data_IF_347555272071
#
_entry.id   IF_347555272071
#
_cell.length_a   1.000
_cell.length_b   1.000
_cell.length_c   1.000
_cell.angle_alpha   90.00
_cell.angle_beta   90.00
_cell.angle_gamma   90.00
#
_symmetry.space_group_name_H-M   'P 1'
#
loop_
_entity.id
_entity.type
_entity.pdbx_description
1 polymer ?
#
# COMPACT_ATOMS: atom_id res chain seq x y z
N UNK A 1 -11.86 -1.73 -1.47
CA UNK A 1 -11.62 -0.23 -1.05
C UNK A 1 -12.07 -0.37 0.55
N UNK A 2 -11.17 -0.57 1.58
CA UNK A 2 -11.18 -0.81 2.66
C UNK A 2 -12.27 0.89 2.82
N UNK A 3 -13.24 0.26 3.91
CA UNK A 3 -14.00 1.48 4.27
C UNK A 3 -13.46 2.03 5.56
N UNK A 4 -13.73 3.46 5.28
CA UNK A 4 -13.54 4.23 6.99
C UNK A 4 -13.73 3.21 8.17
N UNK A 5 -14.09 2.40 7.93
CA UNK A 5 -14.31 1.44 9.41
C UNK A 5 -13.07 1.12 9.36
N UNK A 6 -12.38 0.57 8.51
CA UNK A 6 -10.92 0.29 8.75
C UNK A 6 -9.56 0.83 9.81
N UNK A 7 -10.34 1.39 9.15
CA UNK A 7 -8.84 2.63 9.47
C UNK A 7 -9.46 3.02 10.94
N UNK A 8 -10.98 3.86 11.52
CA UNK A 8 -11.11 3.72 12.62
C UNK A 8 -11.30 2.70 13.80
N UNK A 9 -11.51 1.69 12.82
CA UNK A 9 -11.26 0.15 13.78
C UNK A 9 -10.37 0.13 14.57
N UNK A 10 -8.91 0.27 13.55
CA UNK A 10 -7.70 0.06 14.03
C UNK A 10 -7.03 1.14 14.43
N UNK A 11 -7.48 2.46 14.36
CA UNK A 11 -6.99 3.77 15.20
C UNK A 11 -5.85 4.02 13.66
N UNK A 12 -5.90 4.19 12.64
CA UNK A 12 -5.04 4.12 11.66
C UNK A 12 -5.11 5.73 10.71
N UNK A 13 -4.24 6.73 11.21
CA UNK A 13 -4.10 7.52 10.40
C UNK A 13 -5.07 8.80 10.91
N UNK A 14 -5.43 8.97 12.28
CA UNK A 14 -6.67 9.61 13.10
C UNK A 14 -5.69 10.97 13.31
N UNK A 15 -4.82 11.29 13.33
CA UNK A 15 -4.12 12.76 12.91
C UNK A 15 -4.19 13.49 11.97
N UNK A 16 -3.31 12.45 11.33
CA UNK A 16 -2.80 12.53 9.43
C UNK A 16 -4.38 12.80 9.04
N UNK A 17 -5.92 12.74 9.46
CA UNK A 17 -7.15 13.00 8.74
C UNK A 17 -7.45 14.28 8.95
N UNK A 18 -6.91 14.94 10.19
CA UNK A 18 -7.22 16.08 10.75
C UNK A 18 -6.29 17.17 9.72
N UNK A 19 -4.68 16.47 9.29
CA UNK A 19 -4.02 17.09 8.49
C UNK A 19 -4.54 17.77 7.15
N UNK A 20 -5.49 16.59 6.19
CA UNK A 20 -6.08 16.24 5.17
C UNK A 20 -6.91 17.36 5.63
N UNK A 21 -8.03 17.82 6.47
CA UNK A 21 -9.09 18.46 6.65
C UNK A 21 -8.09 19.90 6.49
N UNK A 22 -7.44 20.28 7.56
CA UNK A 22 -6.92 21.12 7.66
C UNK A 22 -6.31 22.10 6.34
N UNK A 23 -5.66 21.29 5.63
CA UNK A 23 -5.30 21.26 4.11
C UNK A 23 -6.46 21.68 2.44
N UNK A 24 -7.22 21.22 3.28
CA UNK A 24 -8.45 21.71 2.32
C UNK A 24 -8.79 22.80 2.57
N UNK A 25 -9.22 23.25 4.32
CA UNK A 25 -9.40 24.36 4.43
C UNK A 25 -8.83 25.51 4.43
N UNK A 26 -7.49 25.62 4.26
CA UNK A 26 -6.40 26.46 3.87
C UNK A 26 -6.45 26.75 2.35
N UNK A 27 -6.86 25.73 1.64
CA UNK A 27 -6.99 25.41 0.04
C UNK A 27 -7.83 26.85 -0.06
N UNK A 28 -9.64 26.55 0.29
CA UNK A 28 -10.89 27.06 0.39
C UNK A 28 -10.09 28.80 0.40
N UNK A 29 -9.48 28.78 2.05
CA UNK A 29 -9.64 30.19 2.31
C UNK A 29 -8.41 31.43 1.74
N UNK A 30 -7.61 30.56 0.47
CA UNK A 30 -6.49 31.40 0.05
C UNK A 30 -7.05 31.52 -0.93
N UNK A 31 -7.77 30.59 -1.93
CA UNK A 31 -8.53 31.23 -2.89
C UNK A 31 -9.77 32.22 -2.81
N UNK A 32 -10.04 31.98 -1.69
CA UNK A 32 -11.28 33.31 -1.23
C UNK A 32 -10.60 34.46 -1.34
N UNK A 33 -9.43 34.26 -0.47
CA UNK A 33 -8.20 35.78 -0.21
C UNK A 33 -8.10 36.58 -1.37
N UNK A 34 -7.72 35.64 -3.04
CA UNK A 34 -7.17 36.04 -3.64
C UNK A 34 -7.67 36.64 -5.06
N UNK A 35 -9.61 36.42 -4.94
CA UNK A 35 -10.25 36.68 -5.29
C UNK A 35 -10.54 35.93 -6.59
N UNK A 36 -10.02 35.00 -6.65
CA UNK A 36 -10.01 34.10 -8.06
C UNK A 36 -11.28 33.43 -7.86
N UNK A 37 -12.26 33.63 -9.30
CA UNK A 37 -13.17 33.56 -9.23
C UNK A 37 -13.91 32.44 -10.07
N UNK A 38 -12.48 32.05 -10.71
CA UNK A 38 -12.30 30.91 -11.93
C UNK A 38 -12.14 29.57 -10.95
N UNK A 39 -13.79 28.98 -11.08
CA UNK A 39 -14.06 27.72 -10.51
C UNK A 39 -13.35 26.71 -10.88
N UNK A 40 -12.72 26.59 -12.65
CA UNK A 40 -12.20 25.44 -13.14
C UNK A 40 -11.07 25.55 -12.42
N UNK A 41 -9.68 26.97 -12.30
CA UNK A 41 -8.57 26.44 -11.96
C UNK A 41 -8.92 26.22 -10.22
N UNK A 42 -9.43 27.04 -9.47
CA UNK A 42 -10.06 26.45 -8.14
C UNK A 42 -9.57 24.99 -8.07
N UNK A 43 -10.62 23.96 -9.01
CA UNK A 43 -10.73 22.82 -8.51
C UNK A 43 -9.91 22.23 -9.28
N UNK A 44 -8.95 22.44 -10.07
CA UNK A 44 -7.70 21.62 -10.81
C UNK A 44 -6.76 21.65 -9.55
N UNK A 45 -6.66 23.07 -9.52
CA UNK A 45 -5.73 22.85 -8.08
C UNK A 45 -5.95 22.39 -6.35
N UNK A 46 -7.24 22.36 -6.56
CA UNK A 46 -7.90 21.83 -5.24
C UNK A 46 -7.51 20.27 -5.44
N UNK A 47 -8.08 19.50 -6.50
CA UNK A 47 -7.54 18.26 -6.98
C UNK A 47 -6.81 17.81 -6.73
N UNK A 48 -5.55 18.22 -7.53
CA UNK A 48 -3.80 18.17 -7.32
C UNK A 48 -3.52 18.28 -5.93
N UNK A 49 -3.76 18.92 -4.90
CA UNK A 49 -3.71 18.96 -3.12
C UNK A 49 -4.19 18.26 -2.83
N UNK A 50 -5.36 18.19 -2.94
CA UNK A 50 -6.39 16.90 -2.58
C UNK A 50 -6.02 15.34 -2.37
N UNK A 51 -5.78 14.92 -4.21
CA UNK A 51 -5.26 13.74 -4.76
C UNK A 51 -3.93 13.74 -3.87
N UNK A 52 -3.51 14.43 -3.61
CA UNK A 52 -1.74 14.66 -2.99
C UNK A 52 -2.02 13.47 -1.51
N UNK A 53 -2.63 14.25 -0.97
CA UNK A 53 -2.88 13.54 0.74
C UNK A 53 -3.85 12.18 0.48
N UNK A 54 -4.89 12.09 -0.57
CA UNK A 54 -5.51 10.77 -0.58
C UNK A 54 -4.70 9.55 -0.92
N UNK A 55 -3.69 9.84 -2.21
CA UNK A 55 -2.94 8.91 -2.72
C UNK A 55 -2.04 8.44 -1.12
N UNK A 56 -1.80 8.97 -0.17
CA UNK A 56 -1.26 8.90 0.91
C UNK A 56 -2.08 7.12 1.31
N UNK A 57 -3.45 7.65 2.01
CA UNK A 57 -3.89 6.89 2.31
C UNK A 57 -4.69 5.87 1.43
N UNK A 58 -4.49 6.30 0.02
CA UNK A 58 -5.26 5.18 -1.18
C UNK A 58 -3.65 3.77 -0.96
N UNK A 59 -2.62 4.33 -0.78
CA UNK A 59 -1.36 3.42 -0.56
C UNK A 59 -1.21 2.88 0.36
N UNK A 60 -1.68 3.68 2.13
CA UNK A 60 -1.52 2.92 3.02
C UNK A 60 -3.04 1.59 2.97
N UNK A 61 -4.19 2.02 2.51
CA UNK A 61 -5.23 0.90 2.71
C UNK A 61 -4.60 -0.08 1.42
N UNK A 62 -3.91 0.03 0.30
CA UNK A 62 -3.60 -0.98 -0.28
C UNK A 62 -2.55 -2.09 0.08
N UNK A 63 -1.35 -1.21 0.95
CA UNK A 63 -0.44 -2.35 1.77
C UNK A 63 -1.45 -2.62 2.83
N UNK A 64 -2.71 -2.68 3.78
CA UNK A 64 -3.45 -3.25 4.53
C UNK A 64 -4.00 -4.46 3.62
N UNK A 65 -4.36 -4.27 2.62
CA UNK A 65 -5.60 -5.12 2.20
C UNK A 65 -4.53 -6.32 1.66
N UNK A 66 -3.39 -6.23 1.06
CA UNK A 66 -2.02 -6.99 0.56
C UNK A 66 -1.28 -7.63 1.50
N UNK A 67 -1.56 -7.39 2.85
CA UNK A 67 -0.91 -7.78 4.38
C UNK A 67 -1.77 -8.88 4.75
N UNK A 68 -3.33 -8.20 4.97
CA UNK A 68 -3.97 -9.37 5.00
C UNK A 68 -4.18 -10.70 3.84
N UNK A 69 -4.49 -10.40 2.43
CA UNK A 69 -4.40 -11.23 1.50
C UNK A 69 -3.05 -12.24 1.93
N UNK A 70 -2.34 -11.85 2.37
CA UNK A 70 -0.83 -12.39 2.48
C UNK A 70 -1.12 -13.62 3.84
N UNK A 71 -1.35 -12.87 4.49
CA UNK A 71 -1.95 -13.89 5.99
C UNK A 71 -3.32 -15.19 5.07
N UNK A 72 -3.87 -14.47 4.24
CA UNK A 72 -5.32 -16.04 4.22
C UNK A 72 -4.37 -16.58 3.09
N UNK A 73 -3.07 -16.15 2.10
CA UNK A 73 -2.53 -17.15 1.27
C UNK A 73 -1.42 -18.04 2.05
N UNK A 74 -0.91 -17.77 2.88
CA UNK A 74 -0.36 -18.40 3.92
C UNK A 74 -0.76 -19.38 4.23
N UNK A 75 -2.40 -19.66 5.19
CA UNK A 75 -3.48 -20.13 5.45
C UNK A 75 -3.26 -21.14 4.33
N UNK A 76 -3.58 -20.77 3.19
CA UNK A 76 -3.89 -21.62 2.14
C UNK A 76 -2.80 -22.34 1.56
N UNK A 77 -1.68 -22.18 1.80
CA UNK A 77 -0.64 -22.64 1.33
C UNK A 77 -0.03 -24.16 2.48
N UNK A 78 0.16 -23.88 3.34
CA UNK A 78 -0.14 -24.61 4.89
C UNK A 78 -1.18 -25.59 4.08
N UNK A 79 -2.90 -25.58 4.29
CA UNK A 79 -3.38 -26.70 3.77
C UNK A 79 -2.96 -27.27 2.53
N UNK A 80 -2.83 -26.63 1.32
CA UNK A 80 -2.26 -27.33 0.33
C UNK A 80 -1.30 -28.22 0.68
N UNK A 81 -0.40 -27.91 1.19
CA UNK A 81 0.95 -28.84 1.82
C UNK A 81 -0.14 -30.19 2.81
N UNK A 82 -0.76 -29.76 3.53
CA UNK A 82 -1.41 -30.70 4.43
C UNK A 82 -2.11 -32.23 3.46
N UNK A 83 -2.46 -31.21 1.81
CA UNK A 83 -3.54 -32.51 1.44
C UNK A 83 -2.71 -33.15 0.98
N UNK A 84 -0.93 -33.37 1.00
CA UNK A 84 -0.16 -34.05 0.37
C UNK A 84 0.92 -34.69 1.73
N UNK A 85 0.89 -34.19 2.75
CA UNK A 85 1.61 -34.50 4.03
C UNK A 85 1.68 -35.70 4.09
N UNK A 86 0.59 -36.49 3.95
CA UNK A 86 0.91 -37.97 4.42
C UNK A 86 1.23 -38.96 3.29
N UNK A 87 1.77 -38.30 1.74
CA UNK A 87 2.37 -38.74 0.73
C UNK A 87 3.54 -38.63 0.93
N UNK A 88 4.26 -38.06 2.13
CA UNK A 88 6.02 -37.32 1.86
C UNK A 88 6.33 -37.70 3.41
N UNK A 89 7.73 -38.70 2.86
CA UNK A 89 8.43 -39.09 4.01
C UNK A 89 9.37 -37.52 4.78
N UNK A 90 8.64 -37.05 6.13
CA UNK A 90 9.43 -35.67 5.68
C UNK A 90 10.82 -35.99 7.02
N UNK A 91 11.56 -35.64 6.68
CA UNK A 91 12.95 -36.00 7.62
C UNK A 91 13.76 -34.86 7.66
N UNK A 92 13.22 -33.23 7.35
CA UNK A 92 13.75 -32.22 8.05
C UNK A 92 11.95 -31.31 8.21
N UNK A 93 12.50 -30.16 9.28
CA UNK A 93 11.91 -29.39 9.68
C UNK A 93 11.28 -28.30 8.80
N UNK A 94 12.18 -27.83 7.68
CA UNK A 94 12.33 -27.27 6.21
C UNK A 94 12.02 -28.23 4.85
N UNK A 95 11.01 -27.62 4.21
CA UNK A 95 10.46 -28.20 2.84
C UNK A 95 10.19 -27.18 1.78
N UNK A 96 11.46 -27.50 1.05
CA UNK A 96 11.50 -26.37 0.19
C UNK A 96 9.98 -26.64 -0.82
N UNK A 97 9.43 -25.73 -0.53
CA UNK A 97 7.70 -25.90 -0.97
C UNK A 97 7.18 -24.65 -2.37
N UNK A 98 6.94 -25.06 -3.31
CA UNK A 98 6.33 -24.37 -4.36
C UNK A 98 4.84 -24.97 -4.81
N UNK A 99 4.18 -23.65 -5.14
CA UNK A 99 2.97 -23.83 -5.31
C UNK A 99 2.13 -22.08 -5.82
N UNK A 100 1.39 -21.98 -6.84
CA UNK A 100 0.58 -21.33 -7.33
C UNK A 100 0.04 -20.29 -6.39
N UNK A 101 -0.18 -20.42 -4.80
CA UNK A 101 -0.59 -19.87 -4.24
C UNK A 101 0.90 -19.25 -3.17
N UNK A 102 1.63 -19.57 -3.02
CA UNK A 102 3.28 -19.34 -2.92
C UNK A 102 3.31 -17.85 -3.96
N UNK A 103 3.21 -18.81 -4.93
CA UNK A 103 3.72 -17.57 -6.13
C UNK A 103 3.18 -16.50 -5.66
N UNK A 104 1.95 -16.21 -5.56
CA UNK A 104 0.89 -15.57 -5.28
C UNK A 104 0.86 -14.66 -4.18
N UNK A 105 1.46 -15.46 -2.42
CA UNK A 105 2.13 -14.59 -1.70
C UNK A 105 3.05 -13.92 -2.11
N UNK A 106 4.25 -14.37 -2.52
CA UNK A 106 5.65 -14.12 -2.63
C UNK A 106 4.91 -12.55 -3.82
N UNK A 107 4.31 -12.48 -4.69
CA UNK A 107 3.91 -11.05 -5.71
C UNK A 107 3.28 -10.03 -4.76
N UNK A 108 3.17 -10.30 -3.09
CA UNK A 108 2.61 -9.23 -2.90
C UNK A 108 3.46 -8.43 -1.98
N UNK A 109 5.11 -8.94 -2.02
CA UNK A 109 5.61 -7.95 -1.25
C UNK A 109 6.30 -6.85 -1.88
N UNK A 110 6.23 -7.26 -3.24
CA UNK A 110 7.02 -5.88 -3.88
C UNK A 110 5.73 -4.57 -4.46
N UNK A 111 4.63 -4.53 -4.19
CA UNK A 111 3.95 -3.61 -4.34
C UNK A 111 3.63 -3.18 -3.03
N UNK A 112 3.71 -3.60 -2.06
CA UNK A 112 3.72 -3.03 -0.28
C UNK A 112 4.92 -2.28 -0.35
N UNK A 113 6.19 -3.09 -0.59
CA UNK A 113 7.51 -2.28 -0.37
C UNK A 113 6.89 -0.70 -1.38
N UNK A 114 7.05 -0.77 -2.72
CA UNK A 114 6.41 0.48 -3.82
C UNK A 114 5.84 1.04 -2.72
N UNK A 115 4.71 0.77 -2.36
CA UNK A 115 3.53 1.47 -1.75
C UNK A 115 4.49 2.27 -0.57
N UNK A 116 5.09 1.64 0.26
CA UNK A 116 5.30 2.26 1.51
C UNK A 116 6.64 3.90 0.50
N UNK A 117 7.74 2.79 0.16
CA UNK A 117 8.28 4.11 -0.79
C UNK A 117 7.88 5.11 -1.52
N UNK A 118 6.67 5.13 -1.43
CA UNK A 118 5.97 6.16 -2.79
C UNK A 118 5.55 6.72 -1.44
N UNK A 119 4.93 6.00 0.08
CA UNK A 119 4.38 7.37 0.74
C UNK A 119 5.57 7.94 1.68
N UNK A 120 6.86 7.86 2.02
CA UNK A 120 8.04 8.26 2.35
C UNK A 120 8.19 9.35 1.39
N UNK A 121 7.86 8.76 0.30
CA UNK A 121 8.74 10.48 -1.04
C UNK A 121 7.65 11.14 -0.82
N UNK A 122 6.17 10.84 -0.78
CA UNK A 122 5.14 12.02 -0.86
C UNK A 122 4.77 13.14 0.47
N UNK A 123 5.32 12.24 1.63
CA UNK A 123 5.30 13.07 2.62
C UNK A 123 6.07 14.31 3.06
N UNK A 124 7.19 13.82 2.01
CA UNK A 124 8.62 15.17 1.97
C UNK A 124 7.47 16.00 1.51
N UNK A 125 7.01 15.73 0.44
CA UNK A 125 6.52 16.96 -0.23
C UNK A 125 5.30 17.76 0.63
N UNK A 126 4.44 16.96 1.37
CA UNK A 126 3.41 17.59 2.17
C UNK A 126 4.25 18.21 3.17
N UNK A 127 5.18 17.99 4.00
CA UNK A 127 5.83 18.31 4.99
C UNK A 127 6.35 19.72 4.44
N UNK A 128 6.97 20.20 3.18
CA UNK A 128 7.88 21.26 2.64
C UNK A 128 6.35 22.15 2.00
N UNK A 129 5.19 21.54 1.61
CA UNK A 129 4.18 22.26 1.77
C UNK A 129 3.88 23.93 3.16
N UNK A 130 3.74 22.11 3.69
CA UNK A 130 3.06 23.26 5.28
C UNK A 130 3.99 23.94 5.69
N UNK A 131 5.24 23.68 5.56
CA UNK A 131 6.57 24.89 6.25
C UNK A 131 6.56 25.91 5.64
N UNK A 132 5.87 25.71 4.42
CA UNK A 132 6.34 27.00 3.00
C UNK A 132 8.01 26.75 2.45
N UNK A 133 8.80 25.38 2.63
CA UNK A 133 9.93 25.05 1.96
C UNK A 133 10.02 23.92 1.10
N UNK A 134 11.23 24.65 -0.36
CA UNK A 134 11.56 23.77 -1.36
C UNK A 134 12.19 22.33 -0.44
N UNK A 135 11.50 21.24 -0.15
CA UNK A 135 12.19 20.12 0.18
C UNK A 135 12.14 19.60 -0.78
N UNK A 136 13.67 18.35 -0.88
CA UNK A 136 13.68 17.95 -2.19
C UNK A 136 12.86 16.67 -2.22
N UNK A 137 12.14 15.89 -3.47
CA UNK A 137 11.20 14.97 -3.35
C UNK A 137 11.45 13.55 -2.91
N UNK A 138 12.23 13.35 -2.18
CA UNK A 138 13.19 11.91 -2.26
C UNK A 138 13.05 12.12 -0.09
N UNK A 139 12.51 11.11 0.21
CA UNK A 139 13.35 11.41 1.97
C UNK A 139 14.79 10.68 1.99
N UNK A 140 15.09 10.26 0.85
CA UNK A 140 16.88 9.79 1.77
C UNK A 140 17.99 11.50 1.36
N UNK A 141 16.91 12.19 0.37
CA UNK A 141 17.71 13.54 -0.36
C UNK A 141 17.38 14.46 1.01
N UNK A 142 16.58 14.57 1.74
CA UNK A 142 16.10 15.17 3.10
C UNK A 142 17.11 14.68 4.08
N UNK A 143 17.01 13.69 4.27
CA UNK A 143 18.27 13.03 5.39
C UNK A 143 19.88 13.33 5.01
N UNK A 144 20.03 13.12 3.80
CA UNK A 144 21.57 13.09 3.95
C UNK A 144 21.61 14.55 3.76
N UNK A 145 21.27 15.04 3.25
CA UNK A 145 21.19 17.24 3.31
C UNK A 145 21.57 17.84 4.59
N UNK A 146 20.66 17.02 6.04
CA UNK A 146 20.72 17.39 7.35
C UNK A 146 19.68 18.26 7.37
N UNK A 147 19.52 18.69 8.96
CA UNK A 147 18.52 19.81 9.38
C UNK A 147 18.99 20.96 9.09
N UNK A 148 19.85 21.63 8.99
CA UNK A 148 20.65 22.69 8.62
C UNK A 148 20.27 23.39 6.61
N UNK A 149 20.48 22.24 5.68
CA UNK A 149 20.58 22.53 4.98
C UNK A 149 19.13 22.92 4.23
N UNK A 150 18.01 22.35 4.91
CA UNK A 150 16.59 22.57 4.33
C UNK A 150 15.59 23.07 5.68
N UNK A 151 16.86 23.63 6.65
CA UNK A 151 16.39 24.53 7.91
C UNK A 151 14.50 24.21 8.55
N UNK A 152 15.00 22.75 8.43
CA UNK A 152 14.00 21.99 8.97
C UNK A 152 13.64 22.18 11.16
N UNK A 153 12.78 22.53 11.28
CA UNK A 153 12.52 22.40 12.74
C UNK A 153 13.07 21.09 13.56
N UNK A 154 13.80 20.91 14.50
CA UNK A 154 14.10 20.25 15.01
C UNK A 154 13.57 19.15 15.63
N UNK A 155 12.09 18.99 16.05
CA UNK A 155 11.44 17.64 16.10
C UNK A 155 10.28 17.19 14.67
N UNK A 156 10.21 18.12 13.65
CA UNK A 156 10.29 17.60 12.51
C UNK A 156 11.49 16.67 11.51
N UNK A 157 12.46 17.13 11.94
CA UNK A 157 13.68 16.39 11.21
C UNK A 157 14.24 14.88 12.62
N UNK A 158 13.61 15.32 13.46
CA UNK A 158 14.08 14.17 14.38
C UNK A 158 12.96 12.77 14.00
N UNK A 159 11.68 13.58 13.91
CA UNK A 159 10.92 12.33 13.50
C UNK A 159 11.17 11.65 12.29
N UNK A 160 11.76 12.41 11.15
CA UNK A 160 12.22 12.13 10.01
C UNK A 160 13.64 11.24 10.09
N UNK A 161 14.26 11.14 11.20
CA UNK A 161 15.63 10.57 10.80
C UNK A 161 15.22 9.13 11.94
N UNK A 162 14.62 9.20 12.53
CA UNK A 162 14.19 8.19 13.85
C UNK A 162 13.73 7.36 12.89
N UNK A 163 12.72 7.61 11.87
CA UNK A 163 11.92 6.97 11.17
C UNK A 163 12.56 6.22 9.68
N UNK A 164 13.48 7.15 9.11
CA UNK A 164 14.50 6.40 8.27
C UNK A 164 15.70 5.53 8.77
N UNK A 165 16.02 5.96 9.89
CA UNK A 165 17.03 4.71 10.89
C UNK A 165 16.75 3.67 10.94
N UNK A 166 15.02 3.60 11.86
CA UNK A 166 14.40 2.36 12.03
C UNK A 166 13.74 1.64 11.08
N UNK A 167 13.22 1.96 10.07
CA UNK A 167 12.67 1.29 9.11
C UNK A 167 12.68 1.82 7.34
N UNK A 168 12.91 3.38 7.00
CA UNK A 168 12.52 4.03 5.96
C UNK A 168 13.78 3.72 4.68
N UNK A 169 14.95 3.51 5.58
CA UNK A 169 16.29 2.91 4.50
C UNK A 169 16.22 1.32 4.18
N UNK A 170 15.59 0.70 5.04
CA UNK A 170 15.70 -0.93 4.92
C UNK A 170 14.99 -1.35 3.66
N UNK A 171 13.91 -0.84 3.92
CA UNK A 171 12.23 -0.42 3.05
C UNK A 171 12.97 -0.16 1.72
N UNK A 172 13.24 0.88 1.37
CA UNK A 172 13.98 1.19 0.15
C UNK A 172 14.71 0.35 -0.50
N UNK A 173 15.96 -0.10 0.36
CA UNK A 173 16.84 -1.09 0.09
C UNK A 173 16.53 -1.96 -0.65
N UNK A 174 15.43 -2.80 0.16
CA UNK A 174 14.64 -4.17 -0.41
C UNK A 174 13.77 -3.82 -1.70
N UNK A 175 13.17 -2.21 -1.41
CA UNK A 175 12.50 -2.10 -3.12
C UNK A 175 13.69 -2.27 -4.18
N UNK A 176 14.34 -1.65 -4.01
CA UNK A 176 15.63 -1.79 -5.03
C UNK A 176 16.02 -2.75 -5.37
N UNK A 177 16.54 -3.93 -4.42
CA UNK A 177 16.78 -5.40 -4.62
C UNK A 177 15.61 -5.51 -5.49
N UNK A 178 14.42 -5.81 -4.97
CA UNK A 178 13.00 -6.19 -6.03
C UNK A 178 12.68 -5.57 -6.73
N UNK A 179 12.92 -4.75 -7.78
CA UNK A 179 12.95 -4.37 -8.90
C UNK A 179 13.79 -4.25 -9.74
N UNK A 180 15.39 -4.38 -9.15
CA UNK A 180 16.45 -5.08 -10.06
C UNK A 180 16.59 -6.44 -9.89
N UNK A 181 16.25 -7.50 -9.09
CA UNK A 181 16.42 -8.79 -9.05
C UNK A 181 14.81 -9.62 -8.80
N UNK A 182 14.11 -10.10 -9.38
CA UNK A 182 13.27 -11.31 -9.62
C UNK A 182 13.38 -11.73 -8.59
N UNK A 183 14.50 -12.21 -7.49
CA UNK A 183 14.72 -13.09 -6.92
C UNK A 183 14.75 -12.64 -5.36
N UNK A 184 14.44 -11.77 -5.08
CA UNK A 184 14.61 -11.40 -3.54
C UNK A 184 13.61 -12.29 -2.69
N UNK A 185 12.82 -13.46 -3.23
CA UNK A 185 12.72 -14.17 -2.37
C UNK A 185 12.82 -16.08 -3.25
N UNK A 186 14.05 -15.96 -3.43
CA UNK A 186 14.26 -17.34 -3.62
C UNK A 186 14.74 -18.31 -2.36
N UNK A 187 14.45 -18.03 -1.09
CA UNK A 187 14.32 -18.15 0.25
C UNK A 187 13.68 -18.10 1.21
N UNK A 188 11.85 -19.60 0.61
CA UNK A 188 10.42 -20.30 1.21
C UNK A 188 10.69 -21.36 1.46
N UNK A 189 10.12 -21.33 2.30
CA UNK A 189 10.09 -23.11 2.87
C UNK A 189 8.77 -22.87 3.63
N UNK A 190 8.19 -24.09 3.58
CA UNK A 190 7.29 -24.64 4.89
C UNK A 190 7.88 -25.16 5.81
N UNK A 191 7.95 -24.23 6.97
CA UNK A 191 8.58 -24.98 8.48
C UNK A 191 7.19 -25.62 9.23
N UNK A 192 7.85 -26.77 9.77
CA UNK A 192 6.95 -27.81 9.83
C UNK A 192 6.56 -27.71 11.64
N UNK A 193 7.57 -27.41 12.69
CA UNK A 193 7.38 -27.37 13.80
C UNK A 193 8.29 -26.19 13.98
N UNK A 194 8.26 -25.53 15.70
CA UNK A 194 7.04 -26.02 16.22
C UNK A 194 5.79 -25.84 15.53
N UNK A 195 5.42 -25.21 15.04
CA UNK A 195 4.13 -24.83 14.53
C UNK A 195 4.09 -24.30 12.79
N UNK A 196 3.03 -25.14 12.16
CA UNK A 196 3.14 -25.14 10.66
C UNK A 196 3.17 -23.78 10.05
N UNK A 197 4.21 -23.21 9.32
CA UNK A 197 4.05 -21.49 8.42
C UNK A 197 4.66 -21.56 7.36
N UNK A 198 4.42 -20.72 6.78
CA UNK A 198 4.79 -20.59 5.52
C UNK A 198 6.55 -19.25 5.34
N UNK A 199 7.68 -19.75 5.84
CA UNK A 199 8.80 -18.95 6.35
C UNK A 199 9.36 -18.40 5.10
N UNK A 200 9.49 -16.80 4.67
CA UNK A 200 10.28 -15.94 3.83
C UNK A 200 11.17 -15.11 4.30
N UNK A 201 11.94 -15.68 3.80
CA UNK A 201 13.60 -14.95 4.34
C UNK A 201 13.78 -13.80 3.31
N UNK A 202 13.90 -12.73 3.89
CA UNK A 202 14.31 -11.55 3.25
C UNK A 202 16.06 -11.18 3.80
N UNK A 203 16.90 -11.00 2.84
CA UNK A 203 18.37 -11.12 2.89
C UNK A 203 19.26 -9.80 3.83
N UNK A 204 19.94 -10.58 4.70
CA UNK A 204 20.07 -9.59 5.94
C UNK A 204 20.93 -8.98 5.74
N UNK A 205 21.45 -8.61 4.51
CA UNK A 205 22.65 -7.63 3.42
C UNK A 205 21.84 -6.76 2.32
N UNK A 206 20.53 -6.24 2.29
CA UNK A 206 20.26 -5.96 1.03
C UNK A 206 20.66 -4.76 0.44
N UNK A 207 21.83 -3.84 0.89
CA UNK A 207 22.73 -3.06 0.34
C UNK A 207 23.58 -3.85 -1.00
N UNK A 208 23.54 -5.08 -0.96
CA UNK A 208 24.49 -5.38 -1.67
C UNK A 208 23.58 -5.90 -3.05
N UNK A 209 23.82 -5.76 -4.24
CA UNK A 209 23.87 -5.46 -5.74
C UNK A 209 23.33 -7.54 -6.40
N UNK A 210 24.59 -8.39 -5.59
CA UNK A 210 24.82 -9.26 -6.25
C UNK A 210 23.73 -10.83 -5.43
N UNK A 211 23.21 -11.19 -5.92
CA UNK A 211 22.16 -12.25 -5.43
C UNK A 211 23.02 -13.30 -5.09
N UNK A 212 24.55 -13.97 -5.09
CA UNK A 212 24.97 -14.60 -4.77
C UNK A 212 26.11 -14.48 -3.56
N UNK A 213 26.25 -13.13 -3.25
CA UNK A 213 26.59 -12.33 -2.38
C UNK A 213 25.32 -12.30 -0.78
N UNK A 214 24.33 -12.32 -1.17
CA UNK A 214 23.00 -12.96 -0.27
C UNK A 214 23.24 -13.25 1.10
N UNK A 215 23.00 -13.29 2.16
CA UNK A 215 23.33 -13.85 3.45
C UNK A 215 21.42 -13.75 4.22
N UNK A 216 21.41 -15.10 4.76
CA UNK A 216 20.27 -15.17 5.03
C UNK A 216 19.95 -15.61 6.91
N UNK A 217 21.10 -15.53 7.52
CA UNK A 217 21.43 -16.11 8.82
C UNK A 217 20.41 -15.46 9.88
N UNK A 218 19.89 -14.54 9.81
CA UNK A 218 19.11 -13.63 10.58
C UNK A 218 17.69 -14.00 10.41
N UNK A 219 17.29 -14.55 9.25
CA UNK A 219 15.83 -15.44 9.35
C UNK A 219 15.05 -14.25 8.93
N UNK A 220 14.97 -13.39 8.87
CA UNK A 220 13.70 -12.32 8.13
C UNK A 220 12.59 -12.67 8.16
N UNK A 221 11.87 -13.12 8.73
CA UNK A 221 10.52 -13.20 7.99
C UNK A 221 10.18 -12.32 6.97
N UNK A 222 9.52 -12.21 6.13
CA UNK A 222 8.87 -11.07 4.97
C UNK A 222 7.62 -10.72 5.60
N UNK A 223 6.65 -11.01 5.98
CA UNK A 223 4.81 -10.74 6.30
C UNK A 223 5.48 -9.99 7.52
N UNK A 224 6.41 -10.42 8.79
CA UNK A 224 6.42 -9.77 9.94
C UNK A 224 7.07 -8.69 9.41
N UNK A 225 8.14 -8.58 8.70
CA UNK A 225 8.60 -7.33 8.03
C UNK A 225 8.24 -6.09 7.62
N UNK A 226 7.22 -6.61 6.93
CA UNK A 226 6.09 -5.76 6.21
C UNK A 226 5.38 -4.88 6.83
N UNK A 227 4.60 -5.90 7.95
CA UNK A 227 3.74 -5.42 9.31
C UNK A 227 4.47 -4.13 9.96
N UNK A 228 5.89 -4.22 10.73
CA UNK A 228 6.45 -3.81 11.16
C UNK A 228 6.93 -2.62 10.13
N UNK A 229 7.45 -2.82 9.03
CA UNK A 229 7.45 -1.43 8.40
C UNK A 229 6.35 -0.56 7.85
N UNK A 230 5.47 -0.96 7.93
CA UNK A 230 3.90 -0.14 8.13
C UNK A 230 3.82 0.24 8.87
N UNK A 231 3.46 -0.27 10.10
CA UNK A 231 3.77 0.24 11.53
C UNK A 231 4.47 1.21 11.98
N UNK A 232 5.90 1.49 11.41
CA UNK A 232 6.85 2.35 11.30
C UNK A 232 6.09 3.56 10.62
N UNK A 233 5.97 3.33 9.24
CA UNK A 233 5.40 4.20 8.61
C UNK A 233 4.37 5.08 9.23
N UNK A 234 3.38 4.35 10.18
CA UNK A 234 2.07 4.96 9.97
C UNK A 234 2.54 5.90 11.92
N UNK A 235 3.45 5.18 12.36
CA UNK A 235 3.47 5.89 13.59
C UNK A 235 4.66 7.01 13.00
N UNK A 236 5.14 6.88 12.48
CA UNK A 236 6.11 8.30 11.83
C UNK A 236 5.03 9.69 11.38
N UNK A 237 3.77 9.12 10.66
CA UNK A 237 3.47 10.31 10.12
C UNK A 237 2.09 10.53 11.30
N UNK A 238 1.67 10.18 12.01
CA UNK A 238 0.85 10.36 13.17
C UNK A 238 1.55 11.17 14.19
N UNK A 239 2.80 10.63 14.26
CA UNK A 239 3.76 11.35 15.41
C UNK A 239 4.45 12.72 14.41
N UNK A 240 4.60 13.23 13.13
CA UNK A 240 4.53 14.46 12.26
C UNK A 240 3.17 14.89 12.51
N UNK A 241 2.13 14.44 12.15
CA UNK A 241 0.51 14.96 12.26
C UNK A 241 0.82 15.80 13.73
N UNK A 242 0.87 14.94 14.74
CA UNK A 242 1.28 15.39 16.39
C UNK A 242 2.14 16.62 16.40
N UNK A 243 3.33 16.81 15.84
CA UNK A 243 4.06 17.91 15.93
C UNK A 243 3.41 18.93 15.28
N UNK A 244 2.77 18.76 13.92
CA UNK A 244 2.05 20.10 13.28
C UNK A 244 0.26 20.40 14.30
N UNK A 245 0.30 19.71 15.19
CA UNK A 245 -1.10 20.18 16.54
C UNK A 245 -2.21 19.53 16.21
N UNK A 246 -2.23 18.48 14.98
CA UNK A 246 -3.30 17.53 14.77
C UNK A 246 -3.88 16.17 15.64
N UNK A 247 -5.12 16.64 16.21
CA UNK A 247 -5.67 15.63 17.34
C UNK A 247 -6.19 14.65 16.42
N UNK A 248 -6.63 13.67 17.03
CA UNK A 248 -6.89 12.53 16.64
C UNK A 248 -8.38 12.54 16.29
N UNK A 249 -8.73 12.29 14.76
CA UNK A 249 -9.89 12.56 14.49
C UNK A 249 -10.67 11.08 13.73
N UNK A 250 -11.62 10.57 13.67
CA UNK A 250 -12.03 9.57 13.05
C UNK A 250 -12.10 9.64 11.67
N UNK A 251 -11.89 8.93 10.49
CA UNK A 251 -11.42 9.30 9.37
C UNK A 251 -12.88 9.06 8.88
N UNK A 252 -13.23 10.30 8.19
CA UNK A 252 -14.84 10.10 7.54
C UNK A 252 -14.22 10.80 5.69
N UNK A 253 -14.17 9.35 5.13
CA UNK A 253 -14.09 9.78 3.79
C UNK A 253 -15.58 10.18 3.01
N UNK A 254 -15.86 11.20 3.07
CA UNK A 254 -17.16 12.07 2.38
C UNK A 254 -16.26 11.90 0.71
N UNK A 255 -16.63 10.99 0.20
CA UNK A 255 -16.63 10.87 -1.08
C UNK A 255 -17.81 11.60 -2.02
N UNK A 256 -17.53 12.91 -2.07
CA UNK A 256 -18.83 14.21 -3.09
C UNK A 256 -18.47 13.25 -4.27
N UNK A 257 -19.39 12.68 -4.52
CA UNK A 257 -19.98 12.10 -6.31
C UNK A 257 -19.87 13.49 -7.06
N UNK A 258 -20.30 14.56 -6.36
CA UNK A 258 -21.31 15.95 -7.46
C UNK A 258 -19.92 16.26 -7.88
N UNK A 259 -18.29 16.00 -7.41
CA UNK A 259 -17.50 16.75 -7.57
C UNK A 259 -16.48 15.74 -8.71
N UNK A 260 -17.09 14.40 -9.42
CA UNK A 260 -16.29 13.90 -10.12
C UNK A 260 -16.75 14.19 -11.67
N UNK A 261 -17.18 15.62 -12.18
CA UNK A 261 -18.32 15.30 -13.16
C UNK A 261 -19.13 14.88 -13.31
N UNK A 262 -20.70 15.23 -13.98
CA UNK A 262 -21.41 14.52 -14.50
C UNK A 262 -20.66 13.21 -14.96
N UNK A 263 -20.71 12.19 -14.45
CA UNK A 263 -20.49 11.18 -15.36
C UNK A 263 -21.98 10.93 -16.26
N UNK A 264 -21.56 12.11 -17.20
CA UNK A 264 -22.28 11.47 -18.53
C UNK A 264 -22.09 9.71 -19.07
N UNK A 265 -23.36 9.88 -19.17
CA UNK A 265 -23.76 7.90 -19.83
C UNK A 265 -22.19 7.65 -20.59
N UNK A 266 -21.03 7.69 -20.46
CA UNK A 266 -19.92 7.07 -21.34
C UNK A 266 -20.67 5.08 -21.62
N UNK A 267 -21.34 5.57 -23.13
CA UNK A 267 -21.61 4.35 -23.42
C UNK A 267 -20.35 3.40 -23.46
N UNK A 268 -20.16 2.73 -22.57
CA UNK A 268 -18.84 2.21 -22.63
C UNK A 268 -19.29 0.36 -22.81
N UNK A 269 -18.77 -0.06 -23.32
CA UNK A 269 -19.55 -1.58 -23.74
C UNK A 269 -18.90 -2.45 -22.39
N UNK A 270 -19.50 -2.51 -21.23
CA UNK A 270 -19.08 -3.65 -20.05
C UNK A 270 -19.22 -5.19 -21.16
N UNK A 271 -18.26 -5.40 -21.56
CA UNK A 271 -17.65 -6.93 -22.01
C UNK A 271 -17.97 -7.76 -20.78
N UNK A 272 -19.16 -8.53 -21.26
CA UNK A 272 -19.37 -10.16 -20.14
C UNK A 272 -18.62 -11.07 -20.90
N UNK A 273 -17.42 -11.77 -20.43
CA UNK A 273 -17.54 -13.47 -20.69
C UNK A 273 -17.69 -14.19 -19.94
N UNK A 274 -18.72 -15.02 -20.36
CA UNK A 274 -18.83 -15.97 -19.73
C UNK A 274 -18.58 -17.42 -19.98
N UNK A 275 -17.63 -17.77 -19.22
CA UNK A 275 -17.12 -19.59 -19.17
C UNK A 275 -17.63 -20.63 -18.78
N UNK A 276 -17.74 -21.52 -19.70
CA UNK A 276 -18.20 -22.86 -19.69
C UNK A 276 -19.98 -23.10 -19.65
N UNK A 277 -19.68 -22.70 -20.81
CA UNK A 277 -21.35 -23.33 -21.37
C UNK A 277 -21.13 -24.11 -22.54
N UNK A 278 -21.68 -25.25 -21.96
CA UNK A 278 -21.57 -26.74 -22.57
C UNK A 278 -22.16 -26.29 -24.32
N UNK A 279 -21.27 -26.09 -24.83
CA UNK A 279 -22.05 -26.42 -26.50
C UNK A 279 -22.91 -27.27 -26.74
N UNK A 280 -23.80 -27.85 -27.19
CA UNK A 280 -24.52 -26.62 -28.05
C UNK A 280 -25.64 -25.67 -27.51
N UNK A 281 -25.26 -25.54 -26.21
CA UNK A 281 -27.00 -24.74 -25.97
C UNK A 281 -26.57 -23.07 -26.11
N UNK A 282 -27.68 -22.79 -26.61
CA UNK A 282 -27.68 -21.25 -27.34
C UNK A 282 -27.65 -20.80 -25.90
N UNK A 283 -27.01 -19.52 -26.09
CA UNK A 283 -27.44 -18.03 -24.82
C UNK A 283 -28.75 -17.31 -25.46
N UNK A 284 -29.76 -17.18 -24.97
CA UNK A 284 -30.36 -15.30 -25.36
C UNK A 284 -30.00 -14.88 -24.43
N UNK A 285 -29.51 -13.31 -25.44
CA UNK A 285 -29.42 -12.40 -24.33
C UNK A 285 -30.32 -11.44 -24.42
N UNK A 286 -30.92 -10.65 -23.20
CA UNK A 286 -32.25 -9.97 -23.32
C UNK A 286 -31.58 -8.75 -22.63
N UNK A 287 -32.75 -7.39 -22.63
CA UNK A 287 -32.64 -6.69 -21.84
C UNK A 287 -33.92 -5.75 -21.55
N UNK A 288 -34.58 -6.07 -20.31
CA UNK A 288 -35.38 -5.58 -20.12
C UNK A 288 -35.75 -3.67 -20.17
N UNK A 289 -34.73 -3.34 -20.06
CA UNK A 289 -34.52 -2.01 -19.27
C UNK A 289 -34.18 -1.65 -18.11
N UNK A 290 -33.99 -2.65 -16.96
CA UNK A 290 -33.13 -2.06 -15.89
C UNK A 290 -32.81 -3.48 -15.62
N UNK A 291 -32.81 -4.41 -16.06
CA UNK A 291 -31.32 -5.63 -15.84
C UNK A 291 -31.25 -6.40 -17.63
N UNK A 292 -29.98 -7.24 -17.17
CA UNK A 292 -29.57 -8.03 -18.12
C UNK A 292 -29.97 -9.31 -18.33
N UNK A 293 -30.92 -9.59 -18.58
CA UNK A 293 -31.77 -11.28 -18.50
C UNK A 293 -30.47 -12.64 -19.51
N UNK A 294 -30.24 -13.40 -19.24
CA UNK A 294 -29.12 -14.62 -20.10
C UNK A 294 -30.21 -15.85 -19.51
N UNK A 295 -30.72 -16.21 -20.87
CA UNK A 295 -31.12 -17.43 -20.92
C UNK A 295 -30.68 -18.86 -21.70
N UNK A 296 -30.45 -19.88 -20.83
CA UNK A 296 -29.78 -21.22 -21.55
C UNK A 296 -30.74 -21.42 -22.18
N UNK A 297 -30.96 -21.27 -23.86
CA UNK A 297 -31.96 -22.26 -24.91
C UNK A 297 -30.81 -23.65 -24.56
N UNK A 298 -31.71 -24.57 -24.21
CA UNK A 298 -31.68 -25.77 -24.62
C UNK A 298 -32.42 -26.27 -26.16
N UNK A 299 -31.93 -26.76 -26.92
CA UNK A 299 -32.20 -27.20 -28.02
C UNK A 299 -33.11 -28.39 -27.64
#
# INVERSE_FOLDING_TARGET
MYSPNDFNRNNLFQKFNGWIEWANQQFVENYHKQGIIDDEIINKEWIKSYQSYNMILIHANFIIINIQQMKLLEKKCIQEYKNFANQIDIRHNRIIFWSPTLINLISKVSPILSSIHFIQDKIINIIGKKLNKPLGNRMRKVISGGKEKYSLPTGIFGLLRKYWIKSGEAVRKYRDIDQHHYSLINNSFIEVEPNERILIILPDNPEVKKIEEFTFKHEKDTIRYLEEAFSSLHDFIEGLAGVFGFKNKKYSLTISLGQYGEFSEKRGTIALRIHNIKTPEALRIAHDGKRLIINIIRK
#
